data_IF_131245156020
#
_entry.id   IF_131245156020
#
_cell.length_a   1.000
_cell.length_b   1.000
_cell.length_c   1.000
_cell.angle_alpha   90.00
_cell.angle_beta   90.00
_cell.angle_gamma   90.00
#
_symmetry.space_group_name_H-M   'P 1'
#
loop_
_entity.id
_entity.type
_entity.pdbx_description
1 polymer ?
2 non-polymer ?
3 water ?
#
# COMPACT_ATOMS: atom_id res chain seq x y z
N UNK A 1 -25.26 12.76 27.05
CA UNK A 1 -24.13 12.00 26.55
C UNK A 1 -22.86 12.85 26.51
N UNK A 2 -21.76 12.29 27.00
CA UNK A 2 -20.48 12.98 26.95
C UNK A 2 -19.90 12.91 25.54
N UNK A 3 -19.20 13.98 25.16
CA UNK A 3 -18.55 14.01 23.87
C UNK A 3 -17.27 13.19 23.90
N UNK A 4 -16.85 12.72 22.72
CA UNK A 4 -15.63 11.95 22.56
C UNK A 4 -14.79 12.55 21.45
N UNK A 5 -13.47 12.40 21.59
CA UNK A 5 -12.55 12.83 20.55
C UNK A 5 -11.23 12.10 20.74
N UNK A 6 -10.64 11.64 19.64
CA UNK A 6 -9.37 10.93 19.70
C UNK A 6 -8.64 11.08 18.37
N UNK A 7 -7.32 10.91 18.44
CA UNK A 7 -6.46 10.89 17.26
C UNK A 7 -5.60 9.64 17.35
N UNK A 8 -5.71 8.77 16.35
CA UNK A 8 -4.95 7.52 16.31
C UNK A 8 -4.10 7.50 15.04
N UNK A 9 -2.82 7.22 15.20
CA UNK A 9 -1.88 7.18 14.09
C UNK A 9 -1.17 5.84 14.07
N UNK A 10 -1.10 5.21 12.90
CA UNK A 10 -0.44 3.93 12.72
C UNK A 10 0.54 4.06 11.57
N UNK A 11 1.83 3.93 11.87
CA UNK A 11 2.90 4.14 10.90
C UNK A 11 3.70 2.85 10.72
N UNK A 12 4.14 2.60 9.49
CA UNK A 12 4.95 1.43 9.16
C UNK A 12 6.18 1.89 8.39
N UNK A 13 7.36 1.65 8.97
CA UNK A 13 8.64 1.97 8.34
C UNK A 13 9.29 0.67 7.89
N UNK A 14 9.45 0.51 6.58
CA UNK A 14 10.00 -0.71 6.01
C UNK A 14 11.29 -0.40 5.24
N UNK A 15 12.26 -1.30 5.36
CA UNK A 15 13.51 -1.22 4.61
C UNK A 15 13.90 -2.63 4.20
N UNK A 16 14.27 -2.80 2.95
CA UNK A 16 14.59 -4.12 2.42
C UNK A 16 15.83 -4.06 1.55
N UNK A 17 16.77 -4.96 1.83
CA UNK A 17 17.88 -5.24 0.93
C UNK A 17 17.89 -6.74 0.65
N UNK A 18 18.38 -7.11 -0.52
CA UNK A 18 18.38 -8.51 -0.89
C UNK A 18 17.02 -8.99 -1.35
N UNK A 19 16.78 -10.29 -1.20
CA UNK A 19 15.62 -10.94 -1.78
C UNK A 19 14.40 -11.01 -0.88
N UNK A 20 14.58 -10.94 0.44
CA UNK A 20 13.52 -11.22 1.39
C UNK A 20 13.18 -9.95 2.17
N UNK A 21 11.90 -9.60 2.17
CA UNK A 21 11.39 -8.45 2.90
C UNK A 21 10.54 -8.91 4.09
N UNK A 22 10.42 -8.04 5.07
CA UNK A 22 9.48 -8.24 6.18
C UNK A 22 8.15 -7.65 5.73
N UNK A 23 7.26 -8.52 5.22
CA UNK A 23 6.09 -8.04 4.50
C UNK A 23 4.98 -7.57 5.45
N UNK A 24 4.68 -8.34 6.49
CA UNK A 24 3.60 -7.99 7.40
C UNK A 24 3.97 -8.39 8.82
N UNK A 25 3.62 -7.53 9.77
CA UNK A 25 3.83 -7.77 11.19
C UNK A 25 2.51 -7.58 11.90
N UNK A 26 2.11 -8.57 12.69
CA UNK A 26 0.85 -8.51 13.40
C UNK A 26 0.94 -7.57 14.59
N UNK A 27 -0.07 -6.71 14.75
CA UNK A 27 -0.12 -5.83 15.91
C UNK A 27 -0.52 -6.58 17.18
N UNK A 28 -1.12 -7.76 17.05
CA UNK A 28 -1.50 -8.58 18.18
C UNK A 28 -0.43 -9.58 18.57
N UNK A 29 0.78 -9.46 18.02
CA UNK A 29 1.88 -10.30 18.42
C UNK A 29 1.80 -11.75 18.00
N UNK A 30 0.97 -12.06 17.01
CA UNK A 30 0.75 -13.45 16.64
C UNK A 30 1.73 -13.97 15.60
N UNK A 31 2.15 -13.14 14.64
CA UNK A 31 2.96 -13.65 13.55
C UNK A 31 3.85 -12.56 12.97
N UNK A 32 4.85 -13.01 12.21
CA UNK A 32 5.66 -12.18 11.34
C UNK A 32 5.76 -12.90 10.00
N UNK A 33 5.43 -12.20 8.92
CA UNK A 33 5.41 -12.79 7.59
C UNK A 33 6.52 -12.19 6.73
N UNK A 34 7.31 -13.06 6.12
CA UNK A 34 8.38 -12.67 5.20
C UNK A 34 8.01 -13.08 3.78
N UNK A 35 8.58 -12.38 2.81
CA UNK A 35 8.30 -12.66 1.40
C UNK A 35 9.58 -12.56 0.60
N UNK A 36 9.86 -13.58 -0.21
CA UNK A 36 10.94 -13.54 -1.19
C UNK A 36 10.40 -12.81 -2.41
N UNK A 37 10.82 -11.56 -2.58
CA UNK A 37 10.32 -10.71 -3.66
C UNK A 37 11.14 -10.83 -4.95
N UNK A 38 12.06 -11.78 -5.03
CA UNK A 38 12.91 -11.97 -6.18
C UNK A 38 12.45 -13.20 -6.98
N UNK A 39 13.14 -13.45 -8.08
CA UNK A 39 12.87 -14.62 -8.91
C UNK A 39 13.88 -15.74 -8.68
N UNK A 40 14.57 -15.72 -7.54
CA UNK A 40 15.50 -16.76 -7.16
C UNK A 40 15.23 -17.21 -5.74
N UNK A 41 15.52 -18.48 -5.46
CA UNK A 41 15.37 -18.99 -4.11
C UNK A 41 16.38 -18.33 -3.17
N UNK A 42 16.04 -18.32 -1.88
CA UNK A 42 16.89 -17.73 -0.85
C UNK A 42 17.08 -18.73 0.27
N UNK A 43 18.30 -19.21 0.45
CA UNK A 43 18.62 -20.03 1.60
C UNK A 43 18.66 -19.17 2.85
N UNK A 45 19.14 -20.68 6.12
CA UNK A 45 19.61 -21.51 7.21
C UNK A 45 20.29 -20.71 8.30
N UNK A 46 19.80 -20.84 9.52
CA UNK A 46 20.34 -20.16 10.71
C UNK A 46 20.23 -18.64 10.60
N UNK A 47 19.37 -18.13 9.72
CA UNK A 47 19.01 -16.73 9.78
C UNK A 47 18.21 -16.46 11.06
N UNK A 48 18.08 -15.18 11.41
CA UNK A 48 17.38 -14.80 12.62
C UNK A 48 16.40 -13.68 12.36
N UNK A 49 15.41 -13.58 13.24
CA UNK A 49 14.50 -12.44 13.32
C UNK A 49 14.64 -11.83 14.69
N UNK A 50 15.05 -10.57 14.74
CA UNK A 50 15.21 -9.85 15.99
C UNK A 50 14.03 -8.91 16.19
N UNK A 51 13.38 -9.00 17.34
CA UNK A 51 12.19 -8.23 17.66
C UNK A 51 12.48 -7.31 18.83
N UNK A 52 12.36 -6.01 18.60
CA UNK A 52 12.62 -4.99 19.62
C UNK A 52 11.31 -4.25 19.87
N UNK A 53 10.68 -4.53 21.01
CA UNK A 53 9.40 -3.93 21.38
C UNK A 53 9.67 -2.81 22.37
N UNK A 54 9.87 -1.61 21.85
CA UNK A 54 10.22 -0.49 22.71
C UNK A 54 11.53 -0.75 23.41
N UNK A 55 11.52 -0.64 24.74
CA UNK A 55 12.68 -0.93 25.56
C UNK A 55 12.64 -2.32 26.18
N UNK A 56 11.72 -3.18 25.73
CA UNK A 56 11.66 -4.54 26.23
C UNK A 56 12.93 -5.30 25.86
N UNK A 57 13.26 -6.36 26.61
CA UNK A 57 14.39 -7.21 26.22
C UNK A 57 14.20 -7.76 24.81
N UNK A 58 15.30 -7.81 24.07
CA UNK A 58 15.25 -8.27 22.69
C UNK A 58 14.83 -9.73 22.62
N UNK A 59 13.92 -10.04 21.71
CA UNK A 59 13.53 -11.41 21.40
C UNK A 59 14.14 -11.81 20.07
N UNK A 60 14.70 -13.02 20.01
CA UNK A 60 15.41 -13.49 18.83
C UNK A 60 14.88 -14.87 18.44
N UNK A 61 14.28 -14.95 17.26
CA UNK A 61 13.92 -16.22 16.65
C UNK A 61 15.02 -16.65 15.69
N UNK A 62 15.27 -17.96 15.64
CA UNK A 62 16.28 -18.52 14.74
C UNK A 62 15.63 -19.54 13.83
N UNK A 63 15.90 -19.42 12.53
CA UNK A 63 15.38 -20.36 11.56
C UNK A 63 16.08 -21.71 11.72
N UNK A 64 15.47 -22.79 11.22
CA UNK A 64 16.14 -24.10 11.20
C UNK A 64 17.47 -24.01 10.49
N UNK A 65 18.41 -24.91 10.79
CA UNK A 65 19.75 -24.82 10.17
C UNK A 65 19.71 -24.93 8.65
N UNK A 66 18.69 -25.58 8.10
CA UNK A 66 18.48 -25.64 6.66
C UNK A 66 17.06 -25.20 6.38
N UNK A 67 16.92 -24.08 5.66
CA UNK A 67 15.60 -23.58 5.29
C UNK A 67 15.75 -22.70 4.06
N UNK A 68 14.90 -22.94 3.07
CA UNK A 68 14.88 -22.17 1.83
C UNK A 68 13.53 -21.50 1.66
N UNK A 69 13.54 -20.19 1.41
CA UNK A 69 12.34 -19.46 1.02
C UNK A 69 12.38 -19.30 -0.50
N UNK A 70 11.55 -20.09 -1.19
CA UNK A 70 11.59 -20.12 -2.64
C UNK A 70 11.16 -18.78 -3.22
N UNK A 71 11.49 -18.59 -4.50
CA UNK A 71 11.18 -17.34 -5.19
C UNK A 71 9.68 -17.06 -5.17
N UNK A 72 9.32 -15.83 -4.83
CA UNK A 72 7.93 -15.42 -4.81
C UNK A 72 7.11 -15.94 -3.65
N UNK A 73 7.68 -16.77 -2.79
CA UNK A 73 6.92 -17.43 -1.73
C UNK A 73 7.03 -16.65 -0.42
N UNK A 74 6.14 -17.00 0.51
CA UNK A 74 6.10 -16.38 1.82
C UNK A 74 6.25 -17.46 2.89
N UNK A 75 6.78 -17.04 4.03
CA UNK A 75 6.81 -17.87 5.23
C UNK A 75 6.29 -17.03 6.39
N UNK A 76 5.38 -17.59 7.17
CA UNK A 76 4.85 -16.93 8.35
C UNK A 76 5.37 -17.65 9.59
N UNK A 77 5.97 -16.90 10.49
CA UNK A 77 6.51 -17.43 11.74
C UNK A 77 5.53 -17.05 12.84
N UNK A 78 4.85 -18.06 13.39
CA UNK A 78 3.82 -17.86 14.40
C UNK A 78 4.40 -18.01 15.80
N UNK A 79 4.01 -17.11 16.69
CA UNK A 79 4.30 -17.31 18.10
C UNK A 79 3.52 -18.50 18.63
N UNK A 80 4.04 -19.11 19.70
CA UNK A 80 3.44 -20.34 20.21
C UNK A 80 2.01 -20.11 20.71
N UNK A 81 1.71 -18.92 21.20
CA UNK A 81 0.37 -18.63 21.70
C UNK A 81 -0.69 -18.43 20.63
N UNK A 82 -0.29 -18.33 19.35
CA UNK A 82 -1.25 -18.07 18.30
C UNK A 82 -2.12 -19.28 17.98
N UNK A 83 -1.73 -20.47 18.42
CA UNK A 83 -2.50 -21.65 18.13
C UNK A 83 -2.43 -22.11 16.68
N UNK A 84 -1.35 -21.78 15.98
CA UNK A 84 -1.18 -22.17 14.59
C UNK A 84 -0.58 -23.57 14.50
N UNK A 85 -0.64 -24.13 13.29
CA UNK A 85 -0.11 -25.47 13.02
C UNK A 85 1.22 -25.35 12.29
N UNK A 86 2.25 -26.00 12.83
CA UNK A 86 3.56 -26.00 12.21
C UNK A 86 3.49 -26.78 10.89
N UNK A 87 3.66 -26.07 9.78
CA UNK A 87 3.52 -26.67 8.45
C UNK A 87 4.50 -26.01 7.50
N UNK A 88 5.75 -26.44 7.52
CA UNK A 88 6.72 -25.86 6.60
C UNK A 88 6.39 -26.23 5.17
N UNK A 89 6.83 -25.43 4.19
CA UNK A 89 7.69 -24.24 4.31
C UNK A 89 6.94 -22.93 4.50
N UNK A 90 5.61 -22.94 4.58
CA UNK A 90 4.85 -21.70 4.63
C UNK A 90 4.55 -21.22 6.04
N UNK A 91 4.48 -22.12 7.02
CA UNK A 91 4.10 -21.74 8.37
C UNK A 91 5.00 -22.43 9.38
N UNK A 92 5.74 -21.63 10.15
CA UNK A 92 6.62 -22.14 11.19
C UNK A 92 6.16 -21.62 12.54
N UNK A 93 6.25 -22.47 13.56
CA UNK A 93 5.83 -22.13 14.92
C UNK A 93 7.07 -21.91 15.78
N UNK A 94 7.14 -20.74 16.41
CA UNK A 94 8.19 -20.41 17.36
C UNK A 94 7.75 -20.93 18.72
N UNK A 95 8.26 -22.10 19.11
CA UNK A 95 7.73 -22.79 20.29
C UNK A 95 8.14 -22.10 21.58
N UNK A 96 9.34 -21.50 21.62
CA UNK A 96 9.86 -20.97 22.88
C UNK A 96 9.24 -19.64 23.28
N UNK A 97 8.61 -18.92 22.34
CA UNK A 97 8.10 -17.58 22.60
C UNK A 97 6.58 -17.57 22.40
N UNK A 98 5.86 -17.20 23.45
CA UNK A 98 4.39 -17.26 23.40
C UNK A 98 3.81 -16.15 22.54
N UNK A 99 4.45 -14.99 22.49
CA UNK A 99 3.98 -13.87 21.68
C UNK A 99 5.17 -13.16 21.06
N UNK A 100 4.94 -12.56 19.89
CA UNK A 100 5.95 -11.68 19.32
C UNK A 100 6.07 -10.37 20.08
N UNK A 101 5.12 -10.08 20.96
CA UNK A 101 5.13 -8.85 21.73
C UNK A 101 4.16 -7.82 21.19
N UNK A 102 3.36 -7.25 22.08
CA UNK A 102 2.44 -6.16 21.75
C UNK A 102 2.98 -4.86 22.32
N UNK A 103 2.54 -3.76 21.74
CA UNK A 103 2.98 -2.45 22.20
C UNK A 103 2.86 -1.43 21.10
N UNK A 104 3.23 -0.20 21.44
CA UNK A 104 3.10 0.93 20.52
C UNK A 104 4.32 1.13 19.64
N UNK A 105 5.39 0.35 19.84
CA UNK A 105 6.59 0.43 19.01
C UNK A 105 7.13 -0.98 18.85
N UNK A 106 7.02 -1.53 17.64
CA UNK A 106 7.41 -2.91 17.36
C UNK A 106 8.36 -2.92 16.17
N UNK A 107 9.61 -3.28 16.41
CA UNK A 107 10.63 -3.34 15.38
C UNK A 107 11.01 -4.79 15.11
N UNK A 108 10.83 -5.22 13.86
CA UNK A 108 11.11 -6.58 13.44
C UNK A 108 12.18 -6.55 12.36
N UNK A 109 13.32 -7.17 12.63
CA UNK A 109 14.46 -7.13 11.73
C UNK A 109 14.87 -8.54 11.32
N UNK A 110 15.17 -8.71 10.04
CA UNK A 110 15.65 -9.98 9.50
C UNK A 110 17.17 -9.97 9.43
N UNK A 111 17.79 -11.00 10.01
CA UNK A 111 19.25 -11.09 10.14
C UNK A 111 19.70 -12.30 9.34
N UNK A 112 20.75 -12.12 8.52
CA UNK A 112 21.26 -13.23 7.74
C UNK A 112 22.19 -14.11 8.58
N UNK A 113 22.78 -15.11 7.95
CA UNK A 113 23.57 -16.10 8.68
C UNK A 113 24.86 -15.53 9.24
N UNK A 114 25.29 -14.35 8.78
CA UNK A 114 26.52 -13.74 9.25
C UNK A 114 26.27 -12.60 10.23
N UNK A 115 25.03 -12.37 10.63
CA UNK A 115 24.72 -11.38 11.65
C UNK A 115 24.39 -9.99 11.13
N UNK A 116 24.15 -9.83 9.84
CA UNK A 116 23.83 -8.53 9.26
C UNK A 116 22.34 -8.39 9.05
N UNK A 117 21.80 -7.23 9.42
CA UNK A 117 20.39 -6.94 9.19
C UNK A 117 20.17 -6.64 7.71
N UNK A 118 19.31 -7.41 7.07
CA UNK A 118 19.06 -7.27 5.64
C UNK A 118 17.69 -6.68 5.34
N UNK A 119 16.75 -6.70 6.30
CA UNK A 119 15.43 -6.14 6.08
C UNK A 119 14.79 -5.88 7.44
N UNK A 121 10.89 -4.07 9.40
CA UNK A 121 9.61 -3.38 9.38
C UNK A 121 9.29 -2.94 10.80
N UNK A 122 9.03 -1.64 10.98
CA UNK A 122 8.81 -1.05 12.30
C UNK A 122 7.41 -0.47 12.34
N UNK A 123 6.62 -0.94 13.32
CA UNK A 123 5.24 -0.50 13.51
C UNK A 123 5.18 0.44 14.71
N UNK A 124 4.56 1.61 14.52
CA UNK A 124 4.38 2.59 15.57
C UNK A 124 2.92 3.01 15.61
N UNK A 125 2.30 2.91 16.78
CA UNK A 125 0.92 3.35 16.97
C UNK A 125 0.89 4.40 18.08
N UNK A 126 0.32 5.56 17.77
CA UNK A 126 0.11 6.63 18.73
C UNK A 126 -1.37 6.94 18.82
N UNK A 127 -1.87 7.12 20.03
CA UNK A 127 -3.28 7.44 20.28
C UNK A 127 -3.35 8.52 21.35
N UNK A 128 -4.07 9.60 21.07
CA UNK A 128 -4.35 10.64 22.04
C UNK A 128 -5.85 10.83 22.15
N UNK A 129 -6.35 10.86 23.39
CA UNK A 129 -7.77 11.03 23.67
C UNK A 129 -7.95 12.36 24.40
N UNK A 130 -8.95 13.13 23.97
CA UNK A 130 -9.29 14.38 24.63
C UNK A 130 -10.00 14.08 25.94
N UNK A 131 -9.46 14.59 27.04
CA UNK A 131 -10.03 14.33 28.36
C UNK A 131 -11.18 15.28 28.67
N UNK B 2 -10.52 23.36 9.95
CA UNK B 2 -10.92 23.01 8.59
C UNK B 2 -9.79 23.32 7.61
N UNK B 3 -8.56 23.20 8.09
CA UNK B 3 -7.39 23.48 7.27
C UNK B 3 -6.86 22.20 6.63
N UNK B 4 -6.28 22.35 5.43
CA UNK B 4 -5.69 21.24 4.70
C UNK B 4 -4.27 21.63 4.29
N UNK B 5 -3.37 20.66 4.30
CA UNK B 5 -1.99 20.91 3.91
C UNK B 5 -1.33 19.59 3.52
N UNK B 6 -0.63 19.59 2.39
CA UNK B 6 0.04 18.39 1.92
C UNK B 6 1.31 18.78 1.18
N UNK B 7 2.29 17.87 1.21
CA UNK B 7 3.52 17.99 0.45
C UNK B 7 3.65 16.75 -0.42
N UNK B 8 3.56 16.94 -1.75
CA UNK B 8 3.65 15.86 -2.70
C UNK B 8 4.89 16.03 -3.56
N UNK B 9 5.62 14.94 -3.79
CA UNK B 9 6.82 14.98 -4.59
C UNK B 9 6.81 13.84 -5.61
N UNK B 10 7.36 14.13 -6.78
CA UNK B 10 7.53 13.16 -7.85
C UNK B 10 8.96 13.26 -8.36
N UNK B 11 9.73 12.19 -8.20
CA UNK B 11 11.15 12.20 -8.54
C UNK B 11 11.46 11.09 -9.54
N UNK B 12 12.43 11.37 -10.41
CA UNK B 12 12.87 10.42 -11.43
C UNK B 12 14.39 10.33 -11.38
N UNK B 13 14.90 9.16 -11.02
CA UNK B 13 16.33 8.89 -11.00
C UNK B 13 16.67 8.02 -12.21
N UNK B 14 17.49 8.54 -13.11
CA UNK B 14 17.85 7.83 -14.33
C UNK B 14 19.36 7.65 -14.40
N UNK B 15 19.78 6.49 -14.92
CA UNK B 15 21.18 6.16 -15.13
C UNK B 15 21.31 5.41 -16.44
N UNK B 16 22.30 5.78 -17.24
CA UNK B 16 22.55 5.11 -18.52
C UNK B 16 24.05 5.01 -18.74
N UNK B 17 24.50 3.83 -19.14
CA UNK B 17 25.92 3.57 -19.38
C UNK B 17 26.25 3.20 -20.81
N UNK B 18 25.29 2.70 -21.58
CA UNK B 18 25.57 2.28 -22.95
C UNK B 18 24.83 3.10 -23.99
N UNK B 19 24.37 2.43 -25.05
CA UNK B 19 23.67 3.10 -26.13
C UNK B 19 22.19 3.28 -25.85
N UNK B 20 21.60 2.45 -24.99
CA UNK B 20 20.15 2.41 -24.80
C UNK B 20 19.81 2.88 -23.40
N UNK B 21 18.89 3.83 -23.30
CA UNK B 21 18.41 4.37 -22.04
C UNK B 21 16.95 4.02 -21.83
N UNK B 22 16.54 4.01 -20.56
CA UNK B 22 15.13 3.87 -20.20
C UNK B 22 14.52 5.26 -20.28
N UNK B 23 13.80 5.54 -21.37
CA UNK B 23 13.39 6.91 -21.67
C UNK B 23 12.14 7.31 -20.90
N UNK B 24 11.12 6.46 -20.86
CA UNK B 24 9.86 6.82 -20.22
C UNK B 24 9.23 5.58 -19.59
N UNK B 25 8.70 5.77 -18.39
CA UNK B 25 8.02 4.71 -17.65
C UNK B 25 6.61 5.19 -17.32
N UNK B 26 5.61 4.46 -17.79
CA UNK B 26 4.23 4.82 -17.54
C UNK B 26 3.89 4.64 -16.06
N UNK B 27 3.33 5.68 -15.45
CA UNK B 27 2.91 5.58 -14.05
C UNK B 27 1.66 4.71 -13.89
N UNK B 28 0.92 4.49 -14.97
CA UNK B 28 -0.24 3.61 -14.94
C UNK B 28 0.09 2.17 -15.29
N UNK B 29 1.38 1.85 -15.43
CA UNK B 29 1.81 0.48 -15.62
C UNK B 29 1.53 -0.11 -16.99
N UNK B 30 1.31 0.73 -18.00
CA UNK B 30 0.95 0.23 -19.32
C UNK B 30 2.15 -0.04 -20.23
N UNK B 31 3.25 0.70 -20.07
CA UNK B 31 4.33 0.55 -21.02
C UNK B 31 5.66 0.98 -20.39
N UNK B 32 6.74 0.55 -21.04
CA UNK B 32 8.10 1.03 -20.81
C UNK B 32 8.72 1.29 -22.18
N UNK B 33 9.33 2.46 -22.35
CA UNK B 33 9.96 2.83 -23.60
C UNK B 33 11.46 2.95 -23.42
N UNK B 34 12.21 2.36 -24.34
CA UNK B 34 13.66 2.46 -24.39
C UNK B 34 14.07 3.28 -25.59
N UNK B 35 15.24 3.90 -25.52
CA UNK B 35 15.73 4.73 -26.62
C UNK B 35 17.20 4.44 -26.87
N UNK B 36 17.53 4.15 -28.13
CA UNK B 36 18.92 4.10 -28.56
C UNK B 36 19.37 5.54 -28.84
N UNK B 37 20.22 6.08 -27.98
CA UNK B 37 20.64 7.47 -28.09
C UNK B 37 21.91 7.66 -28.91
N UNK B 38 22.48 6.58 -29.44
CA UNK B 38 23.71 6.66 -30.22
C UNK B 38 23.39 6.59 -31.71
N UNK B 39 24.43 6.67 -32.53
CA UNK B 39 24.30 6.52 -33.98
C UNK B 39 24.70 5.11 -34.44
N UNK B 40 24.69 4.14 -33.54
CA UNK B 40 24.97 2.75 -33.88
C UNK B 40 23.82 1.87 -33.40
N UNK B 41 23.56 0.81 -34.15
CA UNK B 41 22.55 -0.16 -33.75
C UNK B 41 23.01 -0.92 -32.50
N UNK B 42 22.04 -1.32 -31.69
CA UNK B 42 22.31 -2.05 -30.47
C UNK B 42 21.59 -3.40 -30.50
N UNK B 43 22.35 -4.48 -30.45
CA UNK B 43 21.78 -5.81 -30.35
C UNK B 43 21.34 -6.04 -28.91
N UNK B 45 19.40 -8.96 -28.02
CA UNK B 45 18.90 -10.31 -27.94
C UNK B 45 18.96 -10.89 -26.55
N UNK B 46 17.81 -11.36 -26.05
CA UNK B 46 17.69 -11.98 -24.73
C UNK B 46 18.04 -11.02 -23.58
N UNK B 47 18.08 -9.72 -23.85
CA UNK B 47 18.21 -8.76 -22.77
C UNK B 47 16.94 -8.77 -21.91
N UNK B 48 17.07 -8.25 -20.70
CA UNK B 48 15.97 -8.28 -19.74
C UNK B 48 15.63 -6.87 -19.27
N UNK B 49 14.36 -6.69 -18.90
CA UNK B 49 13.89 -5.51 -18.19
C UNK B 49 13.36 -5.98 -16.85
N UNK B 50 14.07 -5.63 -15.78
CA UNK B 50 13.67 -6.00 -14.43
C UNK B 50 12.91 -4.84 -13.80
N UNK B 51 11.70 -5.12 -13.31
CA UNK B 51 10.82 -4.10 -12.74
C UNK B 51 10.63 -4.39 -11.26
N UNK B 52 11.19 -3.53 -10.41
CA UNK B 52 11.03 -3.62 -8.96
C UNK B 52 10.06 -2.54 -8.52
N UNK B 53 8.90 -2.94 -8.03
CA UNK B 53 7.88 -2.02 -7.53
C UNK B 53 7.84 -2.15 -6.01
N UNK B 54 8.72 -1.41 -5.34
CA UNK B 54 8.82 -1.54 -3.90
C UNK B 54 9.22 -2.95 -3.53
N UNK B 55 8.46 -3.56 -2.61
CA UNK B 55 8.67 -4.94 -2.22
C UNK B 55 7.68 -5.89 -2.89
N UNK B 56 7.04 -5.45 -3.97
CA UNK B 56 6.19 -6.32 -4.77
C UNK B 56 7.04 -7.43 -5.39
N UNK B 57 6.41 -8.52 -5.85
CA UNK B 57 7.19 -9.54 -6.56
C UNK B 57 7.83 -8.98 -7.82
N UNK B 58 9.09 -9.39 -8.04
CA UNK B 58 9.84 -8.87 -9.19
C UNK B 58 9.18 -9.31 -10.49
N UNK B 59 9.07 -8.36 -11.42
CA UNK B 59 8.55 -8.62 -12.76
C UNK B 59 9.70 -8.48 -13.75
N UNK B 60 9.92 -9.51 -14.56
CA UNK B 60 11.05 -9.55 -15.48
C UNK B 60 10.54 -9.86 -16.88
N UNK B 61 10.78 -8.94 -17.81
CA UNK B 61 10.53 -9.16 -19.23
C UNK B 61 11.84 -9.49 -19.93
N UNK B 62 11.78 -10.40 -20.89
CA UNK B 62 12.95 -10.78 -21.68
C UNK B 62 12.67 -10.55 -23.16
N UNK B 63 13.59 -9.85 -23.83
CA UNK B 63 13.48 -9.62 -25.25
C UNK B 63 13.62 -10.95 -26.00
N UNK B 64 13.17 -10.99 -27.26
CA UNK B 64 13.39 -12.18 -28.08
C UNK B 64 14.86 -12.49 -28.24
N UNK B 65 15.21 -13.75 -28.55
CA UNK B 65 16.64 -14.10 -28.66
C UNK B 65 17.39 -13.27 -29.67
N UNK B 66 16.71 -12.77 -30.71
CA UNK B 66 17.29 -11.84 -31.67
C UNK B 66 16.45 -10.58 -31.69
N UNK B 67 17.04 -9.46 -31.27
CA UNK B 67 16.35 -8.18 -31.33
C UNK B 67 17.39 -7.07 -31.46
N UNK B 68 17.13 -6.13 -32.36
CA UNK B 68 18.02 -5.01 -32.61
C UNK B 68 17.23 -3.71 -32.50
N UNK B 69 17.70 -2.81 -31.64
CA UNK B 69 17.17 -1.46 -31.56
C UNK B 69 18.07 -0.56 -32.40
N UNK B 70 17.54 -0.08 -33.53
CA UNK B 70 18.34 0.70 -34.45
C UNK B 70 18.75 2.04 -33.83
N UNK B 71 19.77 2.65 -34.43
CA UNK B 71 20.29 3.91 -33.93
C UNK B 71 19.21 4.99 -33.94
N UNK B 72 19.12 5.73 -32.83
CA UNK B 72 18.16 6.81 -32.71
C UNK B 72 16.72 6.37 -32.47
N UNK B 73 16.44 5.08 -32.51
CA UNK B 73 15.07 4.58 -32.48
C UNK B 73 14.64 4.21 -31.07
N UNK B 74 13.32 4.04 -30.91
CA UNK B 74 12.72 3.66 -29.64
C UNK B 74 11.98 2.35 -29.81
N UNK B 75 11.82 1.64 -28.70
CA UNK B 75 10.97 0.46 -28.63
C UNK B 75 10.11 0.59 -27.39
N UNK B 76 8.81 0.37 -27.54
CA UNK B 76 7.85 0.42 -26.44
C UNK B 76 7.39 -0.98 -26.12
N UNK B 77 7.57 -1.40 -24.87
CA UNK B 77 7.16 -2.73 -24.43
C UNK B 77 5.86 -2.56 -23.64
N UNK B 78 4.77 -3.05 -24.22
CA UNK B 78 3.44 -2.89 -23.62
C UNK B 78 3.10 -4.10 -22.76
N UNK B 79 2.53 -3.84 -21.59
CA UNK B 79 1.91 -4.91 -20.82
C UNK B 79 0.66 -5.41 -21.54
N UNK B 80 0.28 -6.65 -21.23
CA UNK B 80 -0.85 -7.26 -21.93
C UNK B 80 -2.14 -6.48 -21.72
N UNK B 81 -2.32 -5.87 -20.54
CA UNK B 81 -3.54 -5.14 -20.26
C UNK B 81 -3.69 -3.83 -21.00
N UNK B 82 -2.63 -3.34 -21.63
CA UNK B 82 -2.71 -2.08 -22.35
C UNK B 82 -3.54 -2.19 -23.63
N UNK B 83 -3.73 -3.39 -24.15
CA UNK B 83 -4.48 -3.56 -25.38
C UNK B 83 -3.78 -3.05 -26.62
N UNK B 84 -2.45 -3.09 -26.63
CA UNK B 84 -1.68 -2.61 -27.76
C UNK B 84 -1.47 -3.73 -28.78
N UNK B 85 -0.97 -3.35 -29.95
CA UNK B 85 -0.73 -4.28 -31.04
C UNK B 85 0.75 -4.61 -31.13
N UNK B 86 1.08 -5.89 -31.10
CA UNK B 86 2.46 -6.33 -31.27
C UNK B 86 2.94 -5.99 -32.67
N UNK B 87 3.98 -5.15 -32.74
CA UNK B 87 4.51 -4.75 -34.03
C UNK B 87 6.00 -4.44 -33.91
N UNK B 88 6.87 -5.45 -33.90
CA UNK B 88 8.30 -5.16 -33.76
C UNK B 88 8.82 -4.43 -34.98
N UNK B 89 9.90 -3.65 -34.82
CA UNK B 89 10.70 -3.44 -33.60
C UNK B 89 10.20 -2.28 -32.73
N UNK B 90 9.15 -1.58 -33.13
CA UNK B 90 8.71 -0.39 -32.41
C UNK B 90 7.81 -0.70 -31.22
N UNK B 91 7.00 -1.76 -31.29
CA UNK B 91 6.04 -2.07 -30.23
C UNK B 91 6.06 -3.57 -29.95
N UNK B 92 6.39 -3.93 -28.72
CA UNK B 92 6.38 -5.32 -28.28
C UNK B 92 5.34 -5.47 -27.17
N UNK B 93 4.55 -6.54 -27.25
CA UNK B 93 3.51 -6.82 -26.27
C UNK B 93 3.98 -7.94 -25.36
N UNK B 94 3.95 -7.67 -24.05
CA UNK B 94 4.34 -8.64 -23.03
C UNK B 94 3.12 -9.49 -22.69
N UNK B 95 3.03 -10.67 -23.31
CA UNK B 95 1.81 -11.47 -23.23
C UNK B 95 1.53 -11.96 -21.82
N UNK B 96 2.57 -12.34 -21.09
CA UNK B 96 2.42 -13.06 -19.83
C UNK B 96 2.29 -12.16 -18.61
N UNK B 97 2.27 -10.84 -18.79
CA UNK B 97 2.19 -9.91 -17.67
C UNK B 97 1.15 -8.84 -17.98
N UNK B 98 0.11 -8.77 -17.16
CA UNK B 98 -1.00 -7.86 -17.43
C UNK B 98 -0.61 -6.40 -17.23
N UNK B 99 0.30 -6.11 -16.30
CA UNK B 99 0.65 -4.74 -15.99
C UNK B 99 2.12 -4.67 -15.58
N UNK B 100 2.74 -3.53 -15.86
CA UNK B 100 4.08 -3.27 -15.33
C UNK B 100 4.06 -2.96 -13.84
N UNK B 101 2.88 -2.72 -13.27
CA UNK B 101 2.77 -2.44 -11.84
C UNK B 101 2.68 -0.95 -11.53
N UNK B 102 1.85 -0.60 -10.57
CA UNK B 102 1.70 0.77 -10.10
C UNK B 102 2.11 0.84 -8.63
N UNK B 103 2.48 2.04 -8.19
CA UNK B 103 2.88 2.23 -6.82
C UNK B 103 3.74 3.47 -6.66
N UNK B 104 4.11 3.72 -5.40
CA UNK B 104 4.92 4.88 -5.06
C UNK B 104 6.40 4.71 -5.40
N UNK B 105 6.82 3.53 -5.83
CA UNK B 105 8.22 3.28 -6.15
C UNK B 105 8.29 2.28 -7.29
N UNK B 106 8.66 2.75 -8.48
CA UNK B 106 8.74 1.93 -9.69
C UNK B 106 10.16 2.01 -10.21
N UNK B 107 10.89 0.90 -10.14
CA UNK B 107 12.27 0.82 -10.60
C UNK B 107 12.33 -0.08 -11.84
N UNK B 108 12.71 0.50 -12.96
CA UNK B 108 12.81 -0.22 -14.24
C UNK B 108 14.27 -0.24 -14.66
N UNK B 109 14.83 -1.46 -14.83
CA UNK B 109 16.23 -1.63 -15.13
C UNK B 109 16.42 -2.47 -16.39
N UNK B 110 17.37 -2.08 -17.22
CA UNK B 110 17.71 -2.80 -18.44
C UNK B 110 18.97 -3.62 -18.19
N UNK B 111 18.88 -4.93 -18.44
CA UNK B 111 19.95 -5.87 -18.15
C UNK B 111 20.42 -6.48 -19.47
N UNK B 112 21.74 -6.54 -19.66
CA UNK B 112 22.30 -7.06 -20.91
C UNK B 112 22.50 -8.57 -20.80
N UNK B 113 23.16 -9.15 -21.80
CA UNK B 113 23.28 -10.61 -21.87
C UNK B 113 24.16 -11.16 -20.76
N UNK B 114 25.12 -10.39 -20.27
CA UNK B 114 26.03 -10.82 -19.21
C UNK B 114 25.51 -10.46 -17.83
N UNK B 115 24.23 -10.11 -17.71
CA UNK B 115 23.64 -9.82 -16.41
C UNK B 115 23.99 -8.47 -15.83
N UNK B 116 24.59 -7.57 -16.60
CA UNK B 116 24.95 -6.26 -16.11
C UNK B 116 23.82 -5.27 -16.35
N UNK B 117 23.49 -4.50 -15.33
CA UNK B 117 22.50 -3.43 -15.46
C UNK B 117 23.12 -2.27 -16.21
N UNK B 118 22.68 -2.05 -17.45
CA UNK B 118 23.25 -1.01 -18.29
C UNK B 118 22.47 0.29 -18.26
N UNK B 119 21.22 0.27 -17.80
CA UNK B 119 20.41 1.48 -17.75
C UNK B 119 19.27 1.27 -16.76
N UNK B 121 15.66 3.58 -14.75
CA UNK B 121 14.87 4.77 -14.44
C UNK B 121 13.93 4.41 -13.31
N UNK B 122 13.99 5.16 -12.22
CA UNK B 122 13.20 4.90 -11.02
C UNK B 122 12.27 6.07 -10.78
N UNK B 123 10.96 5.78 -10.71
CA UNK B 123 9.95 6.79 -10.46
C UNK B 123 9.47 6.66 -9.01
N UNK B 124 9.50 7.76 -8.27
CA UNK B 124 9.15 7.77 -6.86
C UNK B 124 8.13 8.88 -6.62
N UNK B 125 7.02 8.52 -5.99
CA UNK B 125 5.98 9.47 -5.60
C UNK B 125 5.84 9.43 -4.07
N UNK B 126 5.97 10.58 -3.44
CA UNK B 126 5.77 10.70 -2.01
C UNK B 126 4.69 11.75 -1.73
N UNK B 127 3.97 11.56 -0.64
CA UNK B 127 2.95 12.52 -0.22
C UNK B 127 2.81 12.46 1.29
N UNK B 128 2.88 13.62 1.93
CA UNK B 128 2.68 13.76 3.37
C UNK B 128 1.58 14.77 3.62
N UNK B 129 0.63 14.42 4.50
CA UNK B 129 -0.48 15.29 4.85
C UNK B 129 -0.34 15.69 6.31
N UNK B 130 -0.44 16.99 6.58
CA UNK B 130 -0.33 17.49 7.95
C UNK B 130 -1.50 16.97 8.78
N UNK B 131 -1.20 16.52 9.99
CA UNK B 131 -2.22 15.93 10.85
C UNK B 131 -2.99 16.99 11.60
N UNK B 132 -4.24 16.68 11.92
CA UNK B 132 -5.08 17.58 12.71
C UNK B 132 -4.72 17.52 14.19
N UNK C 3 17.88 -1.78 -3.01
CA UNK C 3 17.37 -1.42 -1.69
C UNK C 3 16.12 -0.57 -1.80
N UNK C 4 15.10 -0.92 -1.02
CA UNK C 4 13.84 -0.17 -0.98
C UNK C 4 13.54 0.22 0.46
N UNK C 5 13.01 1.42 0.65
CA UNK C 5 12.70 1.92 1.98
C UNK C 5 11.58 2.95 1.87
N UNK C 6 10.62 2.85 2.79
CA UNK C 6 9.48 3.77 2.79
C UNK C 6 8.90 3.86 4.19
N UNK C 7 8.33 5.02 4.50
CA UNK C 7 7.57 5.24 5.72
C UNK C 7 6.14 5.62 5.33
N UNK C 8 5.18 4.82 5.77
CA UNK C 8 3.77 5.08 5.51
C UNK C 8 3.03 5.23 6.83
N UNK C 9 2.05 6.13 6.86
CA UNK C 9 1.28 6.38 8.06
C UNK C 9 -0.20 6.49 7.71
N UNK C 10 -1.04 6.02 8.63
CA UNK C 10 -2.49 6.11 8.49
C UNK C 10 -3.06 6.65 9.78
N UNK C 11 -3.75 7.78 9.70
CA UNK C 11 -4.24 8.48 10.88
C UNK C 11 -5.75 8.67 10.79
N UNK C 12 -6.41 8.56 11.94
CA UNK C 12 -7.86 8.75 12.05
C UNK C 12 -8.15 9.70 13.20
N UNK C 13 -8.69 10.87 12.88
CA UNK C 13 -9.14 11.82 13.87
C UNK C 13 -10.66 11.77 13.93
N UNK C 14 -11.21 11.40 15.09
CA UNK C 14 -12.64 11.23 15.27
C UNK C 14 -13.12 12.14 16.39
N UNK C 15 -14.30 12.73 16.19
CA UNK C 15 -14.95 13.55 17.21
C UNK C 15 -16.43 13.29 17.14
N UNK C 16 -17.07 13.09 18.30
CA UNK C 16 -18.49 12.79 18.35
C UNK C 16 -19.13 13.53 19.51
N UNK C 17 -20.23 14.23 19.22
CA UNK C 17 -21.12 14.76 20.23
C UNK C 17 -22.51 14.22 19.97
N UNK C 18 -23.23 13.90 21.03
CA UNK C 18 -24.57 13.34 20.88
C UNK C 18 -24.60 11.84 20.65
N UNK C 19 -25.58 11.36 19.90
CA UNK C 19 -25.86 9.93 19.84
C UNK C 19 -25.23 9.22 18.65
N UNK C 20 -24.93 9.93 17.56
CA UNK C 20 -24.52 9.30 16.30
C UNK C 20 -23.09 9.69 15.99
N UNK C 21 -22.25 8.69 15.73
CA UNK C 21 -20.86 8.88 15.37
C UNK C 21 -20.63 8.42 13.93
N UNK C 22 -19.57 8.96 13.32
CA UNK C 22 -19.10 8.49 12.02
C UNK C 22 -18.21 7.28 12.29
N UNK C 23 -18.75 6.08 12.08
CA UNK C 23 -18.09 4.86 12.56
C UNK C 23 -17.00 4.39 11.60
N UNK C 24 -17.30 4.33 10.31
CA UNK C 24 -16.32 3.83 9.34
C UNK C 24 -16.45 4.60 8.04
N UNK C 25 -15.31 4.93 7.44
CA UNK C 25 -15.22 5.60 6.16
C UNK C 25 -14.39 4.74 5.23
N UNK C 26 -15.00 4.29 4.14
CA UNK C 26 -14.29 3.48 3.16
C UNK C 26 -13.25 4.31 2.43
N UNK C 27 -12.01 3.83 2.41
CA UNK C 27 -10.95 4.51 1.67
C UNK C 27 -11.09 4.36 0.17
N UNK C 28 -11.92 3.42 -0.30
CA UNK C 28 -12.21 3.27 -1.72
C UNK C 28 -13.41 4.09 -2.16
N UNK C 29 -13.95 4.93 -1.26
CA UNK C 29 -15.03 5.83 -1.62
C UNK C 29 -16.38 5.18 -1.83
N UNK C 30 -16.59 3.97 -1.32
CA UNK C 30 -17.83 3.25 -1.58
C UNK C 30 -18.92 3.56 -0.57
N UNK C 31 -18.59 3.82 0.69
CA UNK C 31 -19.64 3.97 1.69
C UNK C 31 -19.16 4.83 2.85
N UNK C 32 -20.13 5.28 3.64
CA UNK C 32 -19.91 5.89 4.95
C UNK C 32 -20.93 5.29 5.89
N UNK C 33 -20.47 4.73 7.01
CA UNK C 33 -21.34 4.10 7.98
C UNK C 33 -21.41 4.95 9.24
N UNK C 34 -22.63 5.21 9.71
CA UNK C 34 -22.88 5.94 10.94
C UNK C 34 -23.41 4.98 12.00
N UNK C 35 -23.12 5.27 13.26
CA UNK C 35 -23.51 4.41 14.37
C UNK C 35 -24.21 5.24 15.43
N UNK C 36 -25.43 4.84 15.78
CA UNK C 36 -26.09 5.35 16.99
C UNK C 36 -25.52 4.57 18.16
N UNK C 37 -24.65 5.20 18.94
CA UNK C 37 -23.97 4.52 20.03
C UNK C 37 -24.75 4.56 21.33
N UNK C 38 -25.92 5.20 21.35
CA UNK C 38 -26.67 5.40 22.57
C UNK C 38 -27.81 4.39 22.67
N UNK C 39 -28.57 4.48 23.77
CA UNK C 39 -29.72 3.63 24.01
C UNK C 39 -31.03 4.32 23.65
N UNK C 40 -30.97 5.40 22.86
CA UNK C 40 -32.16 6.11 22.42
C UNK C 40 -32.10 6.33 20.92
N UNK C 41 -33.28 6.34 20.29
CA UNK C 41 -33.37 6.61 18.87
C UNK C 41 -32.93 8.05 18.58
N UNK C 42 -32.49 8.27 17.34
CA UNK C 42 -32.07 9.59 16.89
C UNK C 42 -32.76 9.92 15.59
N UNK C 43 -33.56 10.98 15.59
CA UNK C 43 -34.14 11.49 14.35
C UNK C 43 -33.08 12.21 13.55
N UNK C 45 -33.83 13.41 10.20
CA UNK C 45 -34.50 14.04 9.08
C UNK C 45 -33.83 15.32 8.64
N UNK C 46 -33.51 15.42 7.34
CA UNK C 46 -32.86 16.57 6.73
C UNK C 46 -31.44 16.79 7.21
N UNK C 47 -30.87 15.86 7.97
CA UNK C 47 -29.46 15.97 8.34
C UNK C 47 -28.59 15.79 7.10
N UNK C 48 -27.31 16.12 7.23
CA UNK C 48 -26.40 16.12 6.10
C UNK C 48 -25.09 15.43 6.46
N UNK C 49 -24.42 14.93 5.42
CA UNK C 49 -23.05 14.44 5.52
C UNK C 49 -22.21 15.27 4.55
N UNK C 50 -21.24 15.99 5.10
CA UNK C 50 -20.35 16.84 4.30
C UNK C 50 -19.00 16.14 4.17
N UNK C 51 -18.55 15.94 2.94
CA UNK C 51 -17.32 15.21 2.66
C UNK C 51 -16.31 16.16 2.02
N UNK C 52 -15.21 16.41 2.71
CA UNK C 52 -14.13 17.26 2.23
C UNK C 52 -12.92 16.38 1.92
N UNK C 53 -12.64 16.21 0.63
CA UNK C 53 -11.51 15.38 0.18
C UNK C 53 -10.39 16.32 -0.22
N UNK C 54 -9.54 16.66 0.75
CA UNK C 54 -8.46 17.61 0.48
C UNK C 54 -9.04 18.95 0.10
N UNK C 55 -8.58 19.49 -1.04
CA UNK C 55 -9.10 20.74 -1.57
C UNK C 55 -10.09 20.52 -2.71
N UNK C 56 -10.58 19.29 -2.89
CA UNK C 56 -11.61 19.03 -3.86
C UNK C 56 -12.90 19.76 -3.47
N UNK C 57 -13.77 20.04 -4.44
CA UNK C 57 -15.06 20.66 -4.12
C UNK C 57 -15.84 19.81 -3.11
N UNK C 58 -16.55 20.49 -2.22
CA UNK C 58 -17.31 19.82 -1.18
C UNK C 58 -18.41 18.95 -1.78
N UNK C 59 -18.54 17.73 -1.25
CA UNK C 59 -19.65 16.83 -1.57
C UNK C 59 -20.58 16.77 -0.37
N UNK C 60 -21.88 16.93 -0.62
CA UNK C 60 -22.87 17.00 0.45
C UNK C 60 -23.99 16.02 0.18
N UNK C 61 -24.18 15.08 1.10
CA UNK C 61 -25.32 14.16 1.06
C UNK C 61 -26.40 14.67 2.00
N UNK C 62 -27.66 14.51 1.61
CA UNK C 62 -28.79 14.95 2.40
C UNK C 62 -29.66 13.76 2.73
N UNK C 63 -29.93 13.56 4.03
CA UNK C 63 -30.84 12.51 4.46
C UNK C 63 -32.26 12.83 4.02
N UNK C 64 -33.12 11.81 3.93
CA UNK C 64 -34.54 12.06 3.65
C UNK C 64 -35.14 12.98 4.68
N UNK C 65 -36.26 13.65 4.37
CA UNK C 65 -36.84 14.60 5.34
C UNK C 65 -37.30 13.93 6.62
N UNK C 66 -37.58 12.63 6.61
CA UNK C 66 -37.90 11.87 7.81
C UNK C 66 -37.05 10.62 7.82
N UNK C 67 -36.15 10.51 8.80
CA UNK C 67 -35.30 9.35 8.93
C UNK C 67 -34.93 9.16 10.39
N UNK C 68 -34.95 7.91 10.85
CA UNK C 68 -34.67 7.57 12.23
C UNK C 68 -33.59 6.49 12.28
N UNK C 69 -32.51 6.76 13.00
CA UNK C 69 -31.48 5.77 13.28
C UNK C 69 -31.72 5.25 14.69
N UNK C 70 -32.06 3.96 14.80
CA UNK C 70 -32.46 3.39 16.07
C UNK C 70 -31.25 3.21 16.98
N UNK C 71 -31.55 3.07 18.28
CA UNK C 71 -30.50 2.92 19.29
C UNK C 71 -29.63 1.72 19.00
N UNK C 72 -28.31 1.90 19.07
CA UNK C 72 -27.36 0.84 18.85
C UNK C 72 -27.10 0.48 17.41
N UNK C 73 -27.86 1.02 16.46
CA UNK C 73 -27.88 0.54 15.09
C UNK C 73 -26.99 1.38 14.18
N UNK C 74 -26.70 0.84 13.01
CA UNK C 74 -25.91 1.50 11.99
C UNK C 74 -26.76 1.76 10.76
N UNK C 75 -26.37 2.79 10.00
CA UNK C 75 -26.88 3.03 8.67
C UNK C 75 -25.67 3.25 7.76
N UNK C 76 -25.62 2.54 6.65
CA UNK C 76 -24.55 2.69 5.66
C UNK C 76 -25.08 3.48 4.48
N UNK C 77 -24.42 4.58 4.16
CA UNK C 77 -24.79 5.42 3.03
C UNK C 77 -23.83 5.09 1.89
N UNK C 78 -24.34 4.39 0.89
CA UNK C 78 -23.54 3.92 -0.23
C UNK C 78 -23.52 4.96 -1.34
N UNK C 79 -22.34 5.15 -1.94
CA UNK C 79 -22.26 5.88 -3.20
C UNK C 79 -22.89 5.04 -4.31
N UNK C 80 -23.42 5.74 -5.32
CA UNK C 80 -24.13 5.04 -6.39
C UNK C 80 -23.23 4.07 -7.15
N UNK C 81 -21.93 4.37 -7.22
CA UNK C 81 -21.01 3.50 -7.94
C UNK C 81 -20.72 2.19 -7.25
N UNK C 82 -21.06 2.04 -5.97
CA UNK C 82 -20.77 0.81 -5.25
C UNK C 82 -21.64 -0.35 -5.68
N UNK C 83 -22.79 -0.08 -6.31
CA UNK C 83 -23.68 -1.14 -6.73
C UNK C 83 -24.43 -1.80 -5.60
N UNK C 84 -24.75 -1.05 -4.54
CA UNK C 84 -25.50 -1.59 -3.43
C UNK C 84 -27.00 -1.44 -3.67
N UNK C 85 -27.79 -2.08 -2.81
CA UNK C 85 -29.24 -2.03 -2.90
C UNK C 85 -29.80 -1.10 -1.85
N UNK C 86 -30.62 -0.15 -2.28
CA UNK C 86 -31.24 0.83 -1.37
C UNK C 86 -32.30 0.12 -0.53
N UNK C 87 -31.96 -0.18 0.72
CA UNK C 87 -32.84 -0.91 1.63
C UNK C 87 -32.87 -0.20 2.98
N UNK C 88 -33.71 0.83 3.12
CA UNK C 88 -33.79 1.53 4.40
C UNK C 88 -34.34 0.62 5.48
N UNK C 89 -33.97 0.85 6.75
CA UNK C 89 -33.13 1.94 7.27
C UNK C 89 -31.66 1.56 7.37
N UNK C 90 -31.28 0.34 6.98
CA UNK C 90 -29.90 -0.10 7.18
C UNK C 90 -28.97 0.37 6.08
N UNK C 91 -29.45 0.47 4.84
CA UNK C 91 -28.61 0.82 3.70
C UNK C 91 -29.33 1.83 2.83
N UNK C 92 -28.74 3.01 2.69
CA UNK C 92 -29.22 4.04 1.79
C UNK C 92 -28.21 4.26 0.67
N UNK C 93 -28.71 4.49 -0.54
CA UNK C 93 -27.87 4.69 -1.71
C UNK C 93 -27.95 6.15 -2.12
N UNK C 94 -26.78 6.79 -2.24
CA UNK C 94 -26.67 8.16 -2.76
C UNK C 94 -26.71 8.08 -4.28
N UNK C 95 -27.93 8.15 -4.83
CA UNK C 95 -28.15 7.80 -6.22
C UNK C 95 -27.44 8.74 -7.19
N UNK C 96 -27.28 10.00 -6.82
CA UNK C 96 -26.73 11.00 -7.74
C UNK C 96 -25.21 11.08 -7.70
N UNK C 97 -24.56 10.46 -6.73
CA UNK C 97 -23.13 10.59 -6.54
C UNK C 97 -22.46 9.23 -6.72
N UNK C 98 -21.54 9.15 -7.67
CA UNK C 98 -20.93 7.87 -8.00
C UNK C 98 -19.92 7.43 -6.95
N UNK C 99 -19.25 8.36 -6.28
CA UNK C 99 -18.22 8.00 -5.32
C UNK C 99 -18.18 9.02 -4.18
N UNK C 100 -17.81 8.53 -3.00
CA UNK C 100 -17.54 9.43 -1.88
C UNK C 100 -16.22 10.18 -2.04
N UNK C 101 -15.37 9.72 -2.95
CA UNK C 101 -14.08 10.35 -3.17
C UNK C 101 -12.94 9.63 -2.49
N UNK C 102 -11.81 9.52 -3.18
CA UNK C 102 -10.60 8.91 -2.64
C UNK C 102 -9.49 9.95 -2.59
N UNK C 103 -8.47 9.66 -1.80
CA UNK C 103 -7.35 10.56 -1.66
C UNK C 103 -6.67 10.38 -0.32
N UNK C 104 -5.63 11.19 -0.11
CA UNK C 104 -4.82 11.12 1.10
C UNK C 104 -5.44 11.87 2.27
N UNK C 105 -6.56 12.55 2.08
CA UNK C 105 -7.21 13.28 3.16
C UNK C 105 -8.71 13.25 2.92
N UNK C 106 -9.45 12.53 3.77
CA UNK C 106 -10.88 12.36 3.64
C UNK C 106 -11.53 12.79 4.96
N UNK C 107 -12.25 13.90 4.94
CA UNK C 107 -12.95 14.41 6.11
C UNK C 107 -14.45 14.25 5.91
N UNK C 108 -15.08 13.44 6.76
CA UNK C 108 -16.50 13.16 6.70
C UNK C 108 -17.16 13.70 7.96
N UNK C 109 -18.10 14.62 7.80
CA UNK C 109 -18.75 15.30 8.91
C UNK C 109 -20.26 15.09 8.86
N UNK C 110 -20.85 14.90 10.03
CA UNK C 110 -22.30 14.75 10.17
C UNK C 110 -22.89 16.06 10.66
N UNK C 111 -23.88 16.58 9.93
CA UNK C 111 -24.49 17.88 10.20
C UNK C 111 -25.94 17.65 10.59
N UNK C 112 -26.38 18.29 11.67
CA UNK C 112 -27.76 18.13 12.12
C UNK C 112 -28.66 19.07 11.33
N UNK C 113 -29.94 19.13 11.71
CA UNK C 113 -30.92 19.88 10.93
C UNK C 113 -30.73 21.38 11.01
N UNK C 114 -30.06 21.89 12.05
CA UNK C 114 -29.83 23.31 12.20
C UNK C 114 -28.44 23.74 11.74
N UNK C 115 -27.73 22.87 11.03
CA UNK C 115 -26.46 23.23 10.42
C UNK C 115 -25.23 23.07 11.29
N UNK C 116 -25.33 22.40 12.44
CA UNK C 116 -24.20 22.19 13.33
C UNK C 116 -23.56 20.83 13.05
N UNK C 117 -22.24 20.81 13.06
CA UNK C 117 -21.49 19.56 12.92
C UNK C 117 -21.50 18.85 14.27
N UNK C 118 -22.18 17.70 14.33
CA UNK C 118 -22.29 16.95 15.57
C UNK C 118 -21.29 15.80 15.65
N UNK C 119 -20.71 15.37 14.53
CA UNK C 119 -19.75 14.29 14.54
C UNK C 119 -18.90 14.39 13.28
N UNK C 121 -15.19 12.28 11.23
CA UNK C 121 -14.06 11.36 11.20
C UNK C 121 -13.20 11.71 10.01
N UNK C 122 -11.91 11.94 10.23
CA UNK C 122 -10.98 12.31 9.17
C UNK C 122 -9.92 11.24 9.03
N UNK C 123 -9.75 10.74 7.81
CA UNK C 123 -8.73 9.76 7.48
C UNK C 123 -7.62 10.44 6.70
N UNK C 124 -6.39 10.23 7.15
CA UNK C 124 -5.21 10.83 6.52
C UNK C 124 -4.21 9.72 6.25
N UNK C 125 -3.69 9.68 5.03
CA UNK C 125 -2.66 8.71 4.65
C UNK C 125 -1.46 9.43 4.07
N UNK C 126 -0.29 9.14 4.63
CA UNK C 126 0.97 9.69 4.16
C UNK C 126 1.92 8.55 3.81
N UNK C 127 2.76 8.77 2.81
CA UNK C 127 3.77 7.81 2.41
C UNK C 127 4.99 8.56 1.90
N UNK C 128 6.16 8.22 2.43
CA UNK C 128 7.42 8.82 2.02
C UNK C 128 8.37 7.71 1.62
N UNK C 129 8.87 7.77 0.39
CA UNK C 129 9.84 6.81 -0.13
C UNK C 129 11.22 7.45 -0.09
N UNK C 130 12.21 6.70 0.41
CA UNK C 130 13.57 7.21 0.50
C UNK C 130 14.15 7.33 -0.91
N UNK C 131 14.78 8.47 -1.19
CA UNK C 131 15.27 8.77 -2.52
C UNK C 131 16.56 8.02 -2.82
N UNK C 132 16.67 7.53 -4.05
CA UNK C 132 17.86 6.81 -4.51
C UNK C 132 19.06 7.74 -4.68
#
# INVERSE_FOLDING_TARGET
LESTESRSSFSQHARTSGRVAVEEVDEEGKFVRLRNKSNEDQSXGNWQIKRQNGDDPLLTYRFPPKFTLKAGQVVTIWAAGAGATHSPPTDLVWKAQNTWGCGNSLRTALINSTGEEVAXRKLVRSVTVVED
LESTESRSSFSQHARTSGRVAVEEVDEEGKFVRLRNKSNEDQSXGNWQIKRQNGDDPLLTYRFPPKFTLKAGQVVTIWAAGAGATHSPPTDLVWKAQNTWGCGNSLRTALINSTGEEVAXRKLVRSVTVVED
LESTESRSSFSQHARTSGRVAVEEVDEEGKFVRLRNKSNEDQSXGNWQIKRQNGDDPLLTYRFPPKFTLKAGQVVTIWAAGAGATHSPPTDLVWKAQNTWGCGNSLRTALINSTGEEVAXRKLVRSVTVVED
#
